data_IF_474606580208
#
_entry.id   IF_474606580208
#
_cell.length_a   1.000
_cell.length_b   1.000
_cell.length_c   1.000
_cell.angle_alpha   90.00
_cell.angle_beta   90.00
_cell.angle_gamma   90.00
#
_symmetry.space_group_name_H-M   'P 1'
#
loop_
_entity.id
_entity.type
_entity.pdbx_description
1 polymer ?
#
# COMPACT_ATOMS: atom_id res chain seq x y z
N UNK A 1 -43.11 58.75 4.40
CA UNK A 1 -42.05 57.99 5.64
C UNK A 1 -41.91 56.52 5.54
N UNK A 2 -40.99 55.77 4.55
CA UNK A 2 -40.87 54.21 4.15
C UNK A 2 -40.58 53.67 5.19
N UNK A 3 -41.06 52.66 5.75
CA UNK A 3 -41.26 51.87 6.57
C UNK A 3 -39.84 50.74 6.51
N UNK A 4 -39.06 50.34 7.04
CA UNK A 4 -37.85 49.22 7.08
C UNK A 4 -38.40 48.46 7.59
N UNK A 5 -38.53 47.50 6.87
CA UNK A 5 -38.34 45.89 7.55
C UNK A 5 -36.89 45.30 7.83
N UNK A 6 -36.48 44.82 9.11
CA UNK A 6 -35.56 44.52 9.22
C UNK A 6 -35.30 42.48 8.32
N UNK A 7 -34.29 42.50 8.00
CA UNK A 7 -33.75 41.12 7.56
C UNK A 7 -33.40 39.99 8.69
N UNK A 8 -34.22 39.67 8.76
CA UNK A 8 -33.54 38.18 9.78
C UNK A 8 -32.62 37.49 9.15
N UNK A 9 -31.21 37.61 9.33
CA UNK A 9 -30.36 36.54 8.38
C UNK A 9 -30.22 35.62 9.55
N UNK A 10 -30.94 34.23 9.32
CA UNK A 10 -30.89 33.41 10.04
C UNK A 10 -29.53 32.35 10.09
N UNK A 11 -28.38 32.62 10.60
CA UNK A 11 -27.37 31.93 10.60
C UNK A 11 -27.56 30.26 10.60
N UNK A 12 -27.46 29.77 9.48
CA UNK A 12 -27.70 28.09 9.82
C UNK A 12 -26.36 27.46 10.60
N UNK A 13 -26.26 27.74 11.78
CA UNK A 13 -24.74 26.62 12.46
C UNK A 13 -24.88 25.26 11.87
N UNK A 14 -24.08 24.75 10.73
CA UNK A 14 -23.87 23.00 10.83
C UNK A 14 -23.12 22.95 12.43
N UNK A 15 -23.96 22.68 13.16
CA UNK A 15 -23.44 21.70 14.23
C UNK A 15 -22.62 20.40 13.63
N UNK A 16 -21.64 20.14 13.66
CA UNK A 16 -20.69 19.14 13.29
C UNK A 16 -20.96 18.42 14.92
N UNK A 17 -21.82 16.83 14.24
CA UNK A 17 -21.58 16.12 15.71
C UNK A 17 -20.28 15.34 15.85
N UNK A 18 -19.72 15.95 16.82
CA UNK A 18 -18.10 15.16 17.20
C UNK A 18 -18.65 14.54 17.87
N UNK A 19 -18.42 13.33 17.53
CA UNK A 19 -18.32 11.91 18.31
C UNK A 19 -17.51 11.87 19.75
N UNK A 20 -17.95 11.26 20.62
CA UNK A 20 -17.41 11.15 21.74
C UNK A 20 -15.74 10.58 21.58
N UNK A 21 -14.66 10.50 22.78
CA UNK A 21 -13.64 9.88 22.52
C UNK A 21 -14.03 8.13 22.83
N UNK A 22 -15.24 7.99 23.57
CA UNK A 22 -15.67 7.04 23.37
C UNK A 22 -16.95 5.76 22.64
N UNK A 23 -17.33 6.99 21.65
CA UNK A 23 -17.24 6.19 20.42
C UNK A 23 -17.00 6.43 19.19
N UNK A 24 -15.73 6.54 18.80
CA UNK A 24 -14.88 6.62 18.05
C UNK A 24 -14.23 4.90 17.87
N UNK A 25 -14.46 4.60 16.97
CA UNK A 25 -14.04 3.18 16.46
C UNK A 25 -12.64 2.96 16.65
N UNK A 26 -11.93 1.94 16.85
CA UNK A 26 -10.02 1.52 16.77
C UNK A 26 -10.49 1.24 15.11
N UNK A 27 -9.17 1.47 14.96
CA UNK A 27 -8.40 1.19 13.53
C UNK A 27 -7.33 0.10 13.16
N UNK A 28 -7.45 -1.01 12.76
CA UNK A 28 -6.31 -1.77 12.68
C UNK A 28 -6.32 -1.56 11.24
N UNK A 29 -5.09 -1.35 10.48
CA UNK A 29 -4.65 -1.59 9.03
C UNK A 29 -3.61 -2.61 9.32
N UNK A 30 -3.90 -3.87 8.45
CA UNK A 30 -3.48 -4.33 8.34
C UNK A 30 -2.42 -4.25 6.54
N UNK A 31 -1.64 -4.58 6.62
CA UNK A 31 -0.44 -4.53 5.06
C UNK A 31 0.56 -5.80 5.16
N UNK A 32 0.24 -6.09 4.00
CA UNK A 32 0.94 -7.36 3.88
C UNK A 32 2.56 -7.03 2.85
N UNK A 33 3.35 -7.28 2.58
CA UNK A 33 4.53 -7.60 2.20
C UNK A 33 4.98 -8.13 1.43
N UNK A 34 5.26 -7.67 0.18
CA UNK A 34 5.42 -8.96 -1.24
C UNK A 34 4.05 -9.74 -1.69
N UNK A 35 2.84 -9.32 -2.03
CA UNK A 35 2.01 -10.57 -1.70
C UNK A 35 0.85 -10.49 -3.05
N UNK A 36 1.30 -11.55 -4.44
CA UNK A 36 0.66 -11.53 -4.83
C UNK A 36 -0.76 -11.50 -4.83
N UNK A 37 -1.71 -10.75 -6.25
CA UNK A 37 -3.12 -10.65 -5.81
C UNK A 37 -3.59 -11.91 -6.51
N UNK A 38 -2.97 -12.82 -6.67
CA UNK A 38 -3.81 -14.11 -7.12
C UNK A 38 -3.24 -15.26 -5.75
N UNK A 39 -2.68 -14.91 -4.94
CA UNK A 39 -2.10 -15.50 -3.76
C UNK A 39 -3.13 -15.57 -2.72
N UNK A 40 -4.51 -15.53 -2.81
CA UNK A 40 -5.57 -15.63 -1.64
C UNK A 40 -6.19 -16.58 -1.98
N UNK A 41 -6.68 -17.83 -1.15
CA UNK A 41 -8.24 -18.11 -0.84
C UNK A 41 -9.88 -17.46 -1.61
N UNK A 42 -9.82 -15.76 -1.37
CA UNK A 42 -11.17 -15.77 -2.13
C UNK A 42 -10.63 -14.73 -3.00
N UNK A 43 -9.36 -14.99 -3.65
CA UNK A 43 -9.24 -14.67 -5.22
C UNK A 43 -8.98 -15.91 -6.20
N UNK A 44 -9.30 -17.29 -5.52
CA UNK A 44 -9.71 -18.36 -6.70
C UNK A 44 -8.15 -19.23 -5.68
N UNK A 45 -7.19 -18.04 -5.58
CA UNK A 45 -5.91 -19.78 -5.19
C UNK A 45 -5.98 -20.86 -4.74
N UNK A 46 -5.44 -21.70 -5.75
CA UNK A 46 -5.18 -23.16 -5.17
C UNK A 46 -3.86 -23.24 -4.44
N UNK A 47 -2.87 -22.49 -4.51
CA UNK A 47 -1.54 -22.75 -4.31
C UNK A 47 -1.33 -22.48 -2.87
N UNK A 48 -1.91 -21.80 -2.05
CA UNK A 48 -2.02 -21.56 -0.71
C UNK A 48 -3.33 -21.22 0.56
N UNK A 49 -2.78 -21.41 1.22
CA UNK A 49 -4.33 -21.54 2.18
C UNK A 49 -3.91 -20.09 2.77
N UNK A 50 -5.65 -19.12 2.90
CA UNK A 50 -5.78 -17.72 3.74
C UNK A 50 -7.07 -18.33 3.96
N UNK A 51 -7.61 -19.08 5.17
CA UNK A 51 -8.52 -18.80 6.24
C UNK A 51 -9.16 -17.56 6.93
N UNK A 52 -8.10 -17.14 7.29
CA UNK A 52 -8.52 -16.01 8.29
C UNK A 52 -8.58 -14.49 6.84
N UNK A 53 -7.80 -14.66 5.88
CA UNK A 53 -8.14 -13.60 5.16
C UNK A 53 -9.10 -14.29 4.75
N UNK A 54 -9.80 -14.81 4.08
CA UNK A 54 -10.95 -15.18 3.38
C UNK A 54 -12.11 -15.04 4.07
N UNK A 55 -12.25 -15.32 5.36
CA UNK A 55 -12.78 -14.66 6.72
C UNK A 55 -13.18 -12.86 6.12
N UNK A 56 -11.80 -12.47 6.52
CA UNK A 56 -11.94 -11.41 6.32
C UNK A 56 -12.89 -10.93 5.11
N UNK A 57 -12.28 -10.96 4.24
CA UNK A 57 -13.41 -10.70 2.95
C UNK A 57 -14.13 -10.88 2.49
N UNK A 58 -15.11 -11.91 3.38
CA UNK A 58 -16.58 -12.35 3.75
C UNK A 58 -16.74 -11.55 4.45
N UNK A 59 -16.39 -10.99 5.55
CA UNK A 59 -16.85 -9.77 6.39
C UNK A 59 -16.54 -8.12 5.75
N UNK A 60 -16.15 -8.05 4.82
CA UNK A 60 -15.54 -6.74 4.00
C UNK A 60 -16.29 -6.40 2.92
N UNK A 61 -16.00 -4.90 3.46
CA UNK A 61 -16.68 -4.54 1.52
C UNK A 61 -15.22 -5.03 0.76
N UNK A 62 -15.30 -5.78 -0.38
CA UNK A 62 -13.81 -6.18 -0.23
C UNK A 62 -13.72 -5.46 -2.51
N UNK A 63 -12.50 -4.74 -2.26
CA UNK A 63 -12.33 -4.61 -3.60
C UNK A 63 -11.62 -5.26 -4.48
N UNK A 64 -11.90 -6.54 -5.13
CA UNK A 64 -10.87 -7.38 -6.17
C UNK A 64 -9.50 -6.58 -6.64
N UNK A 65 -10.65 -5.58 -7.63
CA UNK A 65 -9.53 -4.88 -8.10
C UNK A 65 -9.39 -3.35 -7.68
N UNK A 66 -8.17 -3.70 -6.36
CA UNK A 66 -7.39 -2.73 -5.96
C UNK A 66 -6.15 -2.63 -6.05
N UNK A 67 -5.87 -1.52 -6.20
CA UNK A 67 -4.64 -1.27 -6.86
C UNK A 67 -3.49 -0.35 -6.09
N UNK A 68 -2.27 -0.77 -5.76
CA UNK A 68 -0.88 0.47 -5.12
C UNK A 68 -0.78 1.38 -6.30
N UNK A 69 0.00 2.47 -5.37
CA UNK A 69 0.05 3.84 -6.47
C UNK A 69 2.03 3.24 -7.18
N UNK A 70 2.77 2.08 -6.69
CA UNK A 70 3.87 2.22 -7.67
C UNK A 70 4.23 0.58 -7.02
N UNK A 71 4.83 -0.20 -7.72
CA UNK A 71 5.34 -1.58 -7.31
C UNK A 71 6.58 -1.71 -6.46
N UNK A 72 6.57 -0.70 -5.04
CA UNK A 72 7.95 -0.74 -4.64
C UNK A 72 7.31 -0.05 -3.16
N UNK A 73 7.67 -0.58 -2.21
CA UNK A 73 7.59 -0.39 -0.87
C UNK A 73 7.44 0.64 -0.02
N UNK A 74 8.24 1.80 -0.04
CA UNK A 74 8.28 2.72 0.49
C UNK A 74 7.10 3.81 -0.55
N UNK A 75 7.06 3.90 -1.97
CA UNK A 75 6.48 4.79 -2.37
C UNK A 75 4.99 4.39 -1.91
N UNK A 76 4.15 3.14 -2.08
CA UNK A 76 2.95 2.43 -1.97
C UNK A 76 2.75 2.85 -0.24
N UNK A 77 3.86 2.43 0.33
CA UNK A 77 3.62 3.05 1.98
C UNK A 77 2.98 4.32 2.17
N UNK A 78 4.46 5.08 1.37
CA UNK A 78 3.34 7.30 1.68
C UNK A 78 2.60 7.13 1.06
N UNK A 79 2.05 6.39 -0.18
CA UNK A 79 0.81 6.88 -0.77
C UNK A 79 -0.65 6.42 0.19
N UNK A 80 -0.54 5.52 1.01
CA UNK A 80 -1.21 4.80 1.57
C UNK A 80 -1.31 5.74 2.95
N UNK A 81 -0.71 6.56 3.75
CA UNK A 81 -0.46 7.16 4.70
C UNK A 81 -0.81 8.72 4.28
N UNK A 82 -0.31 9.04 2.70
CA UNK A 82 -0.67 10.48 3.05
C UNK A 82 -2.25 10.74 1.83
N UNK A 83 -2.55 9.73 1.54
CA UNK A 83 -4.15 9.54 0.53
C UNK A 83 -3.18 10.10 -1.03
N UNK A 84 -2.21 10.70 -1.26
CA UNK A 84 -1.65 10.68 -2.54
C UNK A 84 -0.54 10.28 -3.34
N UNK A 85 -0.94 10.65 -4.63
CA UNK A 85 -0.08 9.73 -5.62
C UNK A 85 1.62 9.87 -5.42
N UNK A 86 2.25 9.33 -5.91
CA UNK A 86 3.49 9.22 -5.73
C UNK A 86 4.33 10.39 -6.59
N UNK A 87 3.96 11.07 -7.38
CA UNK A 87 4.07 12.44 -8.33
C UNK A 87 4.48 13.47 -7.50
N UNK A 88 3.35 13.37 -6.45
CA UNK A 88 2.45 14.43 -5.82
C UNK A 88 3.12 14.41 -4.45
N UNK A 89 3.75 13.03 -3.12
CA UNK A 89 4.60 13.10 -2.84
C UNK A 89 5.46 13.04 -2.70
N UNK A 90 6.05 13.01 -3.85
CA UNK A 90 7.49 12.73 -4.55
C UNK A 90 8.74 11.72 -3.92
N UNK A 91 7.79 10.80 -3.23
CA UNK A 91 9.05 9.29 -2.65
C UNK A 91 8.63 8.45 -3.56
N UNK A 92 9.69 8.84 -4.69
CA UNK A 92 9.25 7.88 -5.92
C UNK A 92 9.99 6.11 -5.72
N UNK A 93 10.99 6.27 -4.98
CA UNK A 93 11.32 5.41 -4.30
C UNK A 93 12.25 4.66 -2.90
N UNK A 94 13.02 3.29 -2.41
CA UNK A 94 13.00 2.86 -1.51
C UNK A 94 13.90 3.46 -0.80
N UNK A 95 15.02 4.06 -1.79
CA UNK A 95 16.35 4.72 -0.85
C UNK A 95 16.87 5.82 -2.09
N UNK A 96 17.66 6.85 -1.71
CA UNK A 96 17.74 7.88 -1.82
C UNK A 96 19.02 7.01 -2.97
N UNK A 97 19.41 7.80 -4.29
CA UNK A 97 20.48 7.54 -5.24
C UNK A 97 21.97 7.72 -4.85
N UNK A 98 22.81 6.91 -4.72
CA UNK A 98 24.29 7.40 -4.73
C UNK A 98 24.65 6.77 -5.42
N UNK A 99 25.69 7.69 -6.22
CA UNK A 99 26.31 7.10 -7.10
C UNK A 99 27.34 5.58 -6.74
N UNK A 100 27.21 4.91 -7.79
CA UNK A 100 28.41 3.14 -7.38
C UNK A 100 29.62 3.10 -6.63
N UNK A 101 30.03 4.61 -7.25
CA UNK A 101 31.81 4.76 -6.60
C UNK A 101 31.42 5.08 -4.66
N UNK A 102 30.39 5.53 -4.22
CA UNK A 102 30.31 4.95 -2.74
C UNK A 102 30.05 3.47 -2.25
N UNK A 103 29.98 3.17 -2.80
CA UNK A 103 29.84 1.34 -2.17
C UNK A 103 31.24 0.62 -2.70
N UNK A 104 32.11 1.61 -3.47
CA UNK A 104 33.44 0.45 -4.01
C UNK A 104 34.41 0.20 -2.84
N UNK A 105 34.62 -1.54 -2.52
CA UNK A 105 35.20 -2.25 -2.36
C UNK A 105 34.55 -3.10 -1.22
N UNK A 106 33.18 -3.07 -1.55
CA UNK A 106 32.48 -3.79 -0.38
C UNK A 106 32.23 -5.52 -1.81
N UNK A 107 32.95 -6.73 -0.71
CA UNK A 107 32.92 -7.93 -1.91
C UNK A 107 31.35 -8.62 -0.93
N UNK A 108 30.13 -8.33 -2.26
CA UNK A 108 29.38 -9.38 -1.73
C UNK A 108 27.85 -8.67 -1.48
N UNK A 109 26.70 -8.83 -1.73
CA UNK A 109 25.49 -7.92 -1.79
C UNK A 109 25.04 -7.50 -0.40
N UNK A 110 25.17 -7.99 0.83
CA UNK A 110 24.92 -7.69 1.94
C UNK A 110 26.27 -6.59 2.50
N UNK A 111 27.21 -7.02 2.21
CA UNK A 111 28.29 -5.73 2.39
C UNK A 111 28.11 -4.53 1.78
N UNK A 112 27.97 -4.45 0.47
CA UNK A 112 27.51 -3.50 -0.36
C UNK A 112 26.46 -2.68 0.43
N UNK A 113 25.22 -3.54 0.90
CA UNK A 113 24.39 -2.60 1.38
C UNK A 113 24.73 -2.09 2.90
N UNK A 114 25.48 -2.66 3.60
CA UNK A 114 25.54 -2.72 4.78
C UNK A 114 26.53 -1.21 5.03
N UNK A 115 27.35 -0.74 3.51
CA UNK A 115 28.23 0.06 3.70
C UNK A 115 27.37 1.19 3.03
N UNK A 116 26.43 1.06 2.02
CA UNK A 116 25.65 1.69 1.55
C UNK A 116 24.85 2.57 2.51
N UNK A 117 24.43 1.86 3.62
CA UNK A 117 23.60 2.89 4.91
C UNK A 117 24.46 3.68 5.69
N UNK A 118 25.59 3.25 5.61
CA UNK A 118 26.96 4.23 6.14
C UNK A 118 27.46 5.18 5.60
N UNK A 119 27.32 5.68 4.30
CA UNK A 119 27.60 6.19 3.25
C UNK A 119 27.00 8.06 3.88
N UNK A 120 27.46 8.79 4.07
CA UNK A 120 26.89 10.59 4.58
C UNK A 120 25.94 10.82 3.41
N UNK A 121 25.86 10.50 2.32
CA UNK A 121 25.48 11.15 0.95
C UNK A 121 24.09 10.06 1.01
N UNK A 122 24.37 8.98 1.39
CA UNK A 122 22.84 7.93 2.16
C UNK A 122 21.81 8.70 3.02
N UNK A 123 22.97 8.96 4.46
CA UNK A 123 22.04 9.17 5.14
C UNK A 123 21.10 10.56 5.28
N UNK A 124 22.17 11.81 4.64
CA UNK A 124 21.63 13.18 4.24
C UNK A 124 20.37 12.67 3.16
N UNK A 125 20.33 11.89 2.09
CA UNK A 125 19.65 11.36 1.39
C UNK A 125 17.98 11.08 2.26
N UNK A 126 18.05 10.67 2.87
CA UNK A 126 17.19 9.61 3.92
C UNK A 126 16.61 10.68 4.68
N UNK A 127 17.57 11.37 5.24
CA UNK A 127 17.03 12.82 6.14
C UNK A 127 15.67 13.87 4.88
N UNK A 128 16.40 14.33 4.18
CA UNK A 128 15.60 15.10 2.69
C UNK A 128 14.06 14.05 2.66
N UNK A 129 14.64 12.41 2.30
CA UNK A 129 13.31 12.15 1.96
C UNK A 129 12.16 11.91 3.08
N UNK A 130 12.82 11.64 4.23
CA UNK A 130 12.13 12.24 5.70
C UNK A 130 11.31 13.34 5.56
N UNK A 131 11.97 14.63 5.53
CA UNK A 131 11.17 15.79 5.46
C UNK A 131 10.25 15.60 4.42
N UNK A 132 10.48 15.41 2.82
CA UNK A 132 9.77 15.56 1.84
C UNK A 132 8.05 14.41 2.11
N UNK A 133 8.72 13.63 2.54
CA UNK A 133 7.20 12.82 3.42
C UNK A 133 6.21 13.62 4.30
N UNK A 134 7.01 14.29 5.41
CA UNK A 134 6.07 15.41 6.41
C UNK A 134 5.64 16.68 6.19
N UNK A 135 5.75 17.15 4.36
CA UNK A 135 5.21 17.94 3.70
C UNK A 135 4.15 17.76 3.43
N UNK A 136 3.60 16.22 3.61
CA UNK A 136 2.30 15.82 2.99
C UNK A 136 1.10 15.70 4.40
N UNK A 137 0.13 15.35 4.30
CA UNK A 137 -0.77 15.40 5.71
C UNK A 137 -0.89 13.75 5.70
N UNK A 138 -0.67 13.10 6.80
CA UNK A 138 0.09 11.94 7.57
C UNK A 138 -0.90 11.60 8.10
N UNK A 139 -1.76 10.16 7.95
CA UNK A 139 -3.00 9.76 8.75
C UNK A 139 -2.73 9.81 10.20
N UNK A 140 -1.79 8.74 10.86
CA UNK A 140 -1.09 9.27 12.54
C UNK A 140 -1.60 11.04 12.62
N UNK A 141 -0.83 11.54 12.32
CA UNK A 141 -1.02 12.45 12.84
C UNK A 141 -2.25 13.50 12.58
N UNK A 142 -3.13 12.97 11.67
CA UNK A 142 -4.45 13.53 11.59
C UNK A 142 -5.68 13.00 12.77
N UNK A 143 -5.59 11.61 12.94
CA UNK A 143 -5.92 10.42 13.70
C UNK A 143 -5.80 11.39 15.33
N UNK A 144 -4.35 11.42 15.58
CA UNK A 144 -3.76 12.30 16.85
C UNK A 144 -4.47 13.26 17.07
N UNK A 145 -5.06 14.08 16.43
CA UNK A 145 -5.85 15.44 16.47
C UNK A 145 -7.48 15.26 16.58
N UNK A 146 -7.94 14.06 16.29
CA UNK A 146 -9.10 13.20 17.22
C UNK A 146 -8.79 12.61 18.19
N UNK A 147 -7.63 12.92 18.69
CA UNK A 147 -7.53 11.74 19.99
C UNK A 147 -7.02 10.54 20.40
N UNK A 148 -6.76 10.09 18.76
CA UNK A 148 -6.17 8.68 19.06
C UNK A 148 -5.02 8.22 19.43
N UNK A 149 -4.60 7.34 20.12
CA UNK A 149 -2.94 6.58 20.24
C UNK A 149 -2.84 5.99 18.82
N UNK A 150 -1.64 5.72 18.76
CA UNK A 150 -1.23 5.06 17.72
C UNK A 150 0.32 4.07 17.65
N UNK A 151 0.03 3.14 16.90
CA UNK A 151 1.35 2.02 17.20
C UNK A 151 1.78 1.69 15.41
N UNK A 152 3.29 1.99 15.29
CA UNK A 152 3.96 1.62 14.34
C UNK A 152 4.29 0.56 14.44
N UNK A 153 4.02 -0.71 13.68
CA UNK A 153 4.77 -2.13 13.90
C UNK A 153 5.16 -2.69 12.32
N UNK A 154 6.17 -3.01 12.16
CA UNK A 154 6.82 -3.88 11.09
C UNK A 154 7.32 -2.97 9.93
N UNK A 155 6.91 -2.80 8.71
CA UNK A 155 7.90 -2.37 7.65
C UNK A 155 7.17 -1.07 7.75
N UNK A 156 8.13 0.04 7.34
CA UNK A 156 8.71 1.14 7.41
C UNK A 156 9.69 1.85 6.80
N UNK A 157 9.59 2.94 6.29
CA UNK A 157 10.81 3.71 5.26
C UNK A 157 11.33 5.10 5.72
N UNK A 158 10.43 5.69 6.94
CA UNK A 158 9.98 7.46 6.92
C UNK A 158 11.11 7.29 8.35
N UNK A 159 11.93 7.08 8.34
CA UNK A 159 12.91 7.08 9.42
C UNK A 159 12.11 6.55 11.11
N UNK A 160 12.47 7.15 12.00
CA UNK A 160 11.63 6.42 13.60
C UNK A 160 10.78 6.82 13.40
N UNK A 161 9.62 5.81 13.74
CA UNK A 161 8.04 6.11 14.23
C UNK A 161 7.25 7.09 14.43
N UNK A 162 8.32 8.51 15.26
CA UNK A 162 7.60 9.71 15.32
C UNK A 162 7.26 10.03 14.12
N UNK A 163 8.24 10.63 13.01
CA UNK A 163 8.15 10.92 11.95
C UNK A 163 7.23 10.68 10.89
N UNK A 164 6.22 9.49 11.58
CA UNK A 164 5.14 9.04 11.27
C UNK A 164 3.94 9.60 11.72
N UNK A 165 4.11 10.60 12.70
CA UNK A 165 3.43 11.11 13.84
C UNK A 165 2.28 10.04 14.29
N UNK A 166 2.86 8.94 14.61
CA UNK A 166 2.78 7.64 15.76
C UNK A 166 2.95 7.87 16.88
N UNK A 167 2.46 7.35 17.67
CA UNK A 167 2.73 7.57 19.79
C UNK A 167 3.61 6.99 20.31
N UNK A 168 3.35 5.59 19.64
CA UNK A 168 4.16 4.51 20.13
C UNK A 168 4.59 3.93 18.82
N UNK A 169 5.90 3.20 19.03
CA UNK A 169 6.25 2.25 17.56
C UNK A 169 7.45 1.45 17.84
N UNK A 170 7.98 0.58 16.84
CA UNK A 170 9.37 -0.32 17.17
C UNK A 170 10.16 0.20 15.95
N UNK A 171 10.05 0.69 15.14
CA UNK A 171 11.17 1.27 14.38
C UNK A 171 11.80 2.40 15.49
N UNK A 172 13.22 2.33 15.34
CA UNK A 172 14.40 3.79 15.50
C UNK A 172 14.60 4.44 14.27
N UNK A 173 14.55 4.28 13.06
CA UNK A 173 14.53 4.48 12.08
C UNK A 173 15.56 3.74 10.92
N UNK A 174 15.83 2.61 11.47
CA UNK A 174 17.06 2.00 10.56
C UNK A 174 15.59 1.16 9.02
N UNK A 175 16.57 1.19 8.03
CA UNK A 175 16.26 0.49 6.92
C UNK A 175 14.58 -0.67 7.19
N UNK A 176 13.92 -0.45 6.66
CA UNK A 176 12.77 -1.26 6.44
C UNK A 176 12.02 -1.77 7.95
N UNK A 177 12.52 -0.99 8.94
CA UNK A 177 11.59 -0.84 10.04
C UNK A 177 12.51 -1.43 11.21
N UNK A 178 13.34 -2.02 11.36
CA UNK A 178 14.51 -2.36 12.44
C UNK A 178 13.78 -3.46 13.60
N UNK A 179 13.41 -3.43 14.33
CA UNK A 179 13.29 -4.21 15.81
C UNK A 179 11.52 -4.42 15.08
N UNK A 180 11.07 -3.16 14.59
CA UNK A 180 9.53 -3.90 13.89
C UNK A 180 9.35 -4.75 12.96
N UNK A 181 10.45 -5.01 12.42
CA UNK A 181 10.26 -6.34 11.42
C UNK A 181 10.76 -7.94 12.25
N UNK A 182 10.64 -7.79 13.61
CA UNK A 182 10.27 -9.31 14.31
C UNK A 182 8.55 -9.38 14.68
N UNK A 183 7.93 -8.11 14.41
CA UNK A 183 6.41 -8.51 14.64
C UNK A 183 5.79 -9.40 13.42
N UNK A 184 5.53 -10.46 14.61
CA UNK A 184 4.45 -11.54 13.60
C UNK A 184 5.38 -12.73 13.43
N UNK A 185 7.06 -12.14 12.98
CA UNK A 185 7.52 -13.45 13.12
C UNK A 185 8.29 -14.05 14.27
N UNK A 186 8.31 -13.16 14.85
CA UNK A 186 8.77 -13.74 16.51
C UNK A 186 7.49 -13.34 17.96
N UNK A 187 6.89 -12.65 17.40
CA UNK A 187 6.21 -11.79 18.81
C UNK A 187 5.28 -11.08 18.29
N UNK A 188 3.97 -11.26 18.43
CA UNK A 188 2.59 -9.96 18.70
C UNK A 188 2.17 -9.26 19.92
N UNK A 189 3.01 -9.78 20.95
CA UNK A 189 3.17 -8.98 22.11
C UNK A 189 3.10 -7.37 21.90
N UNK A 190 3.77 -6.88 21.55
CA UNK A 190 3.93 -5.05 21.68
C UNK A 190 2.57 -4.57 20.44
N UNK A 191 2.14 -5.10 19.95
CA UNK A 191 0.80 -5.11 19.54
C UNK A 191 -0.54 -5.29 19.88
N UNK A 192 -0.57 -6.83 20.73
CA UNK A 192 -1.77 -6.95 21.84
C UNK A 192 -1.50 -6.27 23.43
N UNK A 193 -0.11 -6.39 23.50
CA UNK A 193 -0.24 -5.36 24.26
C UNK A 193 -1.15 -4.02 24.72
N UNK A 194 -0.15 -3.34 22.99
CA UNK A 194 -0.85 -1.30 23.18
C UNK A 194 -1.78 -1.77 22.83
N UNK A 195 -3.09 -2.23 22.30
CA UNK A 195 -4.75 -2.68 22.05
C UNK A 195 -4.99 -2.30 23.37
N UNK A 196 -4.43 -3.36 24.40
CA UNK A 196 -5.66 -3.98 25.51
C UNK A 196 -5.14 -2.91 26.81
N UNK A 197 -3.79 -1.95 26.39
CA UNK A 197 -3.66 -0.66 26.91
C UNK A 197 -4.68 0.26 26.63
N UNK A 198 -4.74 0.30 25.76
CA UNK A 198 -5.37 1.40 24.71
C UNK A 198 -7.21 1.27 25.33
N UNK A 199 -7.06 -0.12 25.21
CA UNK A 199 -8.33 0.28 25.68
C UNK A 199 -9.27 0.03 27.00
N UNK A 200 -7.98 -0.09 28.05
CA UNK A 200 -7.90 -0.16 29.67
C UNK A 200 -8.23 1.68 29.65
N UNK A 201 -7.20 2.79 29.04
CA UNK A 201 -7.61 4.04 29.38
C UNK A 201 -8.11 5.04 28.81
N UNK A 202 -9.09 3.89 27.81
CA UNK A 202 -10.88 4.65 26.85
C UNK A 202 -10.00 5.57 25.60
N UNK A 203 -9.20 4.81 25.22
CA UNK A 203 -9.25 5.80 24.05
C UNK A 203 -8.98 5.18 22.99
N UNK A 204 -9.56 5.50 21.53
CA UNK A 204 -9.78 5.00 20.51
C UNK A 204 -8.06 4.94 19.82
N UNK A 205 -7.44 3.58 19.27
CA UNK A 205 -6.50 3.37 18.72
C UNK A 205 -6.01 2.94 16.94
N UNK A 206 -5.04 3.41 16.87
CA UNK A 206 -4.79 3.14 15.41
C UNK A 206 -3.42 2.47 15.47
N UNK A 207 -3.36 1.39 14.77
CA UNK A 207 -2.50 0.56 14.65
C UNK A 207 -2.27 -0.17 13.14
N UNK A 208 -0.91 0.21 13.38
CA UNK A 208 -0.23 0.00 11.64
C UNK A 208 0.73 -1.16 11.81
N UNK A 209 -0.31 -2.44 11.72
CA UNK A 209 0.41 -3.97 11.48
C UNK A 209 0.72 -4.25 10.06
N UNK A 210 1.98 -3.88 9.75
CA UNK A 210 2.62 -4.32 8.54
C UNK A 210 3.95 -5.37 8.75
N UNK A 211 3.75 -6.31 8.95
CA UNK A 211 4.63 -7.37 9.41
C UNK A 211 5.53 -7.64 7.75
N UNK A 212 6.94 -7.88 7.91
CA UNK A 212 7.88 -7.90 6.81
C UNK A 212 6.96 -9.29 6.60
N UNK A 213 6.48 -9.66 5.89
CA UNK A 213 5.57 -10.84 5.30
C UNK A 213 4.53 -10.86 4.19
N UNK A 214 4.17 -11.70 3.23
CA UNK A 214 5.63 -12.82 2.85
C UNK A 214 6.41 -12.70 2.63
N UNK A 215 7.06 -11.32 2.35
CA UNK A 215 8.92 -10.75 2.16
C UNK A 215 9.88 -11.72 2.61
N UNK A 216 10.79 -11.69 1.63
CA UNK A 216 11.98 -12.23 1.86
C UNK A 216 12.92 -11.41 3.07
N UNK A 217 13.56 -12.49 3.52
CA UNK A 217 14.10 -13.87 3.67
C UNK A 217 12.92 -14.50 4.24
N UNK A 218 12.36 -15.55 3.01
CA UNK A 218 11.42 -16.49 3.28
C UNK A 218 11.82 -17.97 4.02
N UNK A 219 11.59 -17.55 5.80
CA UNK A 219 12.07 -18.44 6.93
C UNK A 219 10.79 -18.90 7.37
N UNK A 220 10.09 -19.48 6.74
CA UNK A 220 8.79 -20.02 7.06
C UNK A 220 9.05 -20.98 8.10
N UNK A 221 7.66 -21.27 9.63
CA UNK A 221 8.01 -22.72 9.86
C UNK A 221 7.91 -23.52 8.97
N UNK A 222 8.94 -24.84 9.84
CA UNK A 222 8.93 -26.35 9.02
C UNK A 222 7.37 -26.65 9.09
N UNK A 223 6.89 -27.01 10.11
CA UNK A 223 5.39 -27.22 9.48
C UNK A 223 4.56 -26.36 8.78
N UNK A 224 4.68 -25.42 8.25
CA UNK A 224 4.18 -24.70 7.03
C UNK A 224 5.01 -25.01 5.66
N UNK A 225 5.79 -25.11 5.73
CA UNK A 225 6.60 -25.31 5.16
C UNK A 225 6.55 -27.23 4.42
N UNK A 226 6.78 -27.90 4.99
CA UNK A 226 5.99 -29.23 4.70
C UNK A 226 4.53 -29.56 4.03
N UNK A 227 4.14 -28.56 4.04
CA UNK A 227 3.00 -28.53 3.67
C UNK A 227 2.98 -28.32 1.73
N UNK A 228 3.57 -27.45 1.40
CA UNK A 228 4.11 -26.65 0.75
C UNK A 228 4.85 -27.42 -0.80
N UNK A 229 6.36 -28.16 0.06
CA UNK A 229 7.17 -28.65 -0.28
C UNK A 229 7.17 -29.29 -1.97
N UNK A 230 6.70 -30.21 -1.59
CA UNK A 230 5.77 -31.22 -3.12
C UNK A 230 4.98 -30.55 -4.02
N UNK A 231 3.62 -29.47 -3.54
CA UNK A 231 3.12 -29.02 -4.41
C UNK A 231 3.41 -27.46 -5.10
N UNK A 232 4.62 -26.91 -5.18
CA UNK A 232 5.11 -25.85 -5.36
C UNK A 232 5.96 -26.00 -6.60
N UNK A 233 5.80 -25.17 -7.30
CA UNK A 233 6.93 -25.49 -8.66
C UNK A 233 8.03 -25.58 -8.85
N UNK A 234 8.34 -24.80 -7.63
CA UNK A 234 10.15 -24.57 -7.30
C UNK A 234 9.92 -24.25 -5.64
N UNK A 235 10.99 -24.69 -5.09
CA UNK A 235 11.52 -24.74 -3.94
C UNK A 235 11.15 -23.05 -3.03
N UNK A 236 11.60 -22.12 -3.89
CA UNK A 236 11.19 -20.78 -3.72
C UNK A 236 10.07 -20.17 -3.44
N UNK A 237 9.30 -20.85 -4.38
CA UNK A 237 8.15 -20.58 -4.26
C UNK A 237 7.24 -21.70 -3.12
N UNK A 238 7.54 -22.41 -2.72
CA UNK A 238 6.98 -23.60 -1.54
C UNK A 238 7.02 -22.87 -0.05
N UNK A 239 8.75 -21.52 0.02
CA UNK A 239 8.78 -20.96 1.22
C UNK A 239 7.77 -19.76 0.92
N UNK A 240 7.55 -19.42 0.01
CA UNK A 240 6.88 -17.98 -0.03
C UNK A 240 5.08 -18.62 -0.08
N UNK A 241 4.95 -19.29 -0.30
CA UNK A 241 3.62 -20.03 -0.15
C UNK A 241 3.36 -20.27 0.95
N UNK A 242 3.90 -20.97 2.30
CA UNK A 242 4.36 -21.29 3.11
C UNK A 242 4.00 -19.51 3.85
N UNK A 243 4.85 -18.53 3.90
CA UNK A 243 5.41 -17.23 4.29
C UNK A 243 3.59 -16.94 4.58
N UNK A 244 3.01 -17.21 3.01
CA UNK A 244 1.72 -16.45 3.08
C UNK A 244 0.78 -17.16 3.73
N UNK A 245 1.22 -18.40 4.28
CA UNK A 245 0.13 -18.72 5.31
C UNK A 245 0.47 -19.08 6.87
N UNK A 246 1.78 -18.58 6.74
CA UNK A 246 2.17 -18.13 7.92
C UNK A 246 1.51 -16.40 8.22
N UNK A 247 1.57 -15.98 7.72
CA UNK A 247 0.93 -14.27 7.61
C UNK A 247 -0.52 -14.42 8.18
N UNK A 248 -1.23 -15.46 7.41
CA UNK A 248 -2.41 -15.43 7.54
C UNK A 248 -2.57 -15.94 8.94
N UNK A 249 -2.15 -17.43 9.47
CA UNK A 249 -2.15 -17.18 10.99
C UNK A 249 -2.12 -15.75 12.03
N UNK A 250 -1.17 -15.36 11.27
CA UNK A 250 -0.84 -13.97 12.22
C UNK A 250 -2.55 -12.92 12.52
N UNK A 251 -2.88 -12.82 11.46
CA UNK A 251 -4.17 -12.36 11.28
C UNK A 251 -5.17 -13.10 12.24
N UNK A 252 -5.38 -14.71 12.28
CA UNK A 252 -6.22 -14.97 13.08
C UNK A 252 -5.79 -14.42 14.25
N UNK A 253 -4.69 -15.09 14.59
CA UNK A 253 -4.14 -14.05 16.41
C UNK A 253 -4.79 -12.96 16.53
N UNK A 254 -4.18 -12.16 15.96
CA UNK A 254 -4.89 -10.81 16.19
C UNK A 254 -6.24 -9.82 16.22
N UNK A 255 -7.09 -11.00 15.06
CA UNK A 255 -8.10 -10.66 15.06
C UNK A 255 -8.53 -11.37 16.12
N UNK A 256 -8.57 -12.68 16.94
CA UNK A 256 -8.62 -13.58 18.16
C UNK A 256 -8.03 -12.25 19.47
N UNK A 257 -7.37 -12.37 19.61
CA UNK A 257 -6.90 -10.69 20.23
C UNK A 257 -8.13 -9.69 20.82
N UNK A 258 -8.11 -9.17 19.60
CA UNK A 258 -9.69 -8.07 19.37
C UNK A 258 -10.74 -9.12 20.15
N UNK A 259 -11.44 -9.67 19.61
CA UNK A 259 -12.21 -10.50 20.02
C UNK A 259 -12.84 -11.13 21.37
N UNK A 260 -10.92 -11.12 22.06
CA UNK A 260 -11.20 -11.81 23.75
C UNK A 260 -10.95 -10.29 24.34
N UNK A 261 -10.85 -9.31 23.69
CA UNK A 261 -10.88 -7.68 24.02
C UNK A 261 -12.38 -7.31 24.18
N UNK A 262 -12.99 -7.97 23.64
CA UNK A 262 -14.59 -7.57 22.76
C UNK A 262 -14.68 -6.34 22.06
N UNK A 263 -13.55 -5.97 21.64
CA UNK A 263 -13.29 -4.74 20.66
C UNK A 263 -13.92 -4.98 19.35
N UNK A 264 -13.84 -6.28 18.67
CA UNK A 264 -14.49 -6.67 17.65
C UNK A 264 -15.67 -6.02 16.42
N UNK A 265 -16.22 -5.37 17.10
CA UNK A 265 -17.64 -4.35 16.63
C UNK A 265 -16.88 -3.09 16.64
N UNK A 266 -16.07 -2.45 17.39
CA UNK A 266 -15.57 -1.35 17.64
C UNK A 266 -14.37 -1.30 16.74
N UNK A 267 -13.82 -1.66 16.27
CA UNK A 267 -12.82 -1.72 15.45
C UNK A 267 -12.94 -2.28 13.95
N UNK A 268 -12.35 -1.00 13.04
CA UNK A 268 -12.26 -1.04 11.64
C UNK A 268 -11.04 -1.71 10.99
N UNK A 269 -11.14 -2.72 10.25
CA UNK A 269 -10.05 -3.30 9.93
C UNK A 269 -10.12 -3.18 8.44
N UNK A 270 -8.55 -2.35 7.91
CA UNK A 270 -8.39 -1.71 6.56
C UNK A 270 -7.43 -3.33 6.10
N UNK A 271 -7.19 -3.93 4.88
CA UNK A 271 -6.58 -4.81 4.78
C UNK A 271 -5.88 -4.37 3.25
N UNK A 272 -4.68 -4.47 2.56
CA UNK A 272 -3.84 -4.24 1.68
C UNK A 272 -2.75 -4.88 1.74
N UNK A 273 -2.03 -5.21 -0.04
CA UNK A 273 -0.64 -5.54 0.26
C UNK A 273 0.08 -4.34 -0.71
N UNK A 274 1.06 -4.08 -0.04
CA UNK A 274 2.32 -2.88 -0.26
C UNK A 274 2.34 -2.96 -1.76
N UNK A 275 2.67 -4.03 -2.41
CA UNK A 275 3.16 -4.71 -4.28
C UNK A 275 3.09 -5.86 -4.04
N UNK A 276 2.97 -6.26 -5.36
CA UNK A 276 2.72 -7.89 -5.56
C UNK A 276 4.42 -8.40 -5.12
N UNK A 277 4.45 -9.78 -5.60
CA UNK A 277 6.01 -10.73 -5.20
C UNK A 277 6.40 -10.66 -6.41
N UNK A 278 7.96 -10.96 -5.72
CA UNK A 278 9.45 -11.18 -6.63
C UNK A 278 9.20 -12.79 -6.39
N UNK A 279 9.09 -13.56 -8.04
CA UNK A 279 9.53 -15.20 -7.78
C UNK A 279 10.38 -15.44 -8.23
N UNK A 280 11.48 -15.67 -7.07
CA UNK A 280 12.86 -16.09 -7.40
C UNK A 280 12.50 -17.52 -7.96
N UNK A 281 13.19 -17.34 -9.38
CA UNK A 281 13.31 -18.66 -9.61
C UNK A 281 14.66 -18.55 -11.10
N UNK A 282 15.58 -20.07 -10.73
CA UNK A 282 17.05 -19.70 -11.25
C UNK A 282 16.50 -19.44 -12.75
N UNK A 283 15.31 -19.42 -13.44
CA UNK A 283 15.23 -19.10 -14.90
C UNK A 283 13.97 -17.84 -14.61
N UNK A 284 14.12 -16.73 -15.36
CA UNK A 284 13.54 -15.34 -15.82
C UNK A 284 11.93 -16.61 -16.41
N UNK A 285 10.78 -16.35 -15.78
CA UNK A 285 9.76 -16.13 -16.23
C UNK A 285 8.95 -15.24 -17.10
N UNK A 286 7.58 -15.47 -17.73
CA UNK A 286 6.79 -14.55 -17.96
C UNK A 286 6.10 -13.70 -16.28
N UNK A 287 5.52 -14.60 -15.43
CA UNK A 287 5.49 -13.89 -13.68
C UNK A 287 6.60 -13.26 -13.53
N UNK A 288 8.54 -13.26 -13.63
CA UNK A 288 8.82 -12.71 -12.92
C UNK A 288 8.99 -11.26 -13.57
N UNK A 289 9.00 -10.88 -14.85
CA UNK A 289 8.86 -9.85 -15.84
C UNK A 289 7.46 -9.34 -15.10
N UNK A 290 6.72 -9.80 -14.76
CA UNK A 290 5.24 -8.86 -14.20
C UNK A 290 4.92 -8.96 -13.26
N UNK A 291 6.22 -8.95 -12.31
CA UNK A 291 5.68 -9.42 -10.99
C UNK A 291 6.09 -7.54 -10.60
N UNK A 292 6.16 -7.95 -8.86
CA UNK A 292 7.13 -6.69 -8.14
C UNK A 292 7.82 -5.70 -9.19
N UNK A 293 8.33 -4.37 -9.15
CA UNK A 293 8.76 -3.36 -10.00
C UNK A 293 8.72 -3.41 -11.12
N UNK A 294 7.49 -4.22 -11.72
CA UNK A 294 6.71 -4.11 -13.03
C UNK A 294 5.27 -2.81 -12.48
N UNK A 295 4.72 -2.64 -13.97
CA UNK A 295 3.84 -1.54 -14.31
C UNK A 295 2.35 -2.58 -14.10
N UNK A 296 3.05 -3.72 -14.55
CA UNK A 296 1.23 -5.43 -14.18
C UNK A 296 1.10 -5.62 -13.29
N UNK A 297 -0.52 -5.95 -13.67
CA UNK A 297 -1.37 -6.26 -12.01
C UNK A 297 -0.70 -7.22 -11.41
N UNK A 298 0.49 -7.98 -11.43
CA UNK A 298 1.23 -8.76 -10.71
C UNK A 298 2.23 -7.84 -10.08
N UNK A 299 2.17 -6.87 -10.07
CA UNK A 299 3.37 -5.67 -9.60
C UNK A 299 2.40 -4.69 -8.58
N UNK A 300 1.39 -4.20 -9.28
CA UNK A 300 0.52 -3.14 -8.44
C UNK A 300 -0.88 -3.36 -7.95
N UNK A 301 -1.61 -4.77 -8.67
CA UNK A 301 -2.53 -5.04 -7.95
C UNK A 301 -2.84 -5.93 -6.94
N UNK A 302 -3.58 -5.42 -5.85
CA UNK A 302 -3.70 -6.11 -4.40
C UNK A 302 -5.17 -5.93 -4.30
N UNK A 303 -5.83 -6.70 -3.16
CA UNK A 303 -7.80 -6.56 -2.55
C UNK A 303 -7.32 -5.77 -1.57
N UNK A 304 -8.08 -4.85 -1.86
CA UNK A 304 -8.49 -3.84 -0.52
C UNK A 304 -9.70 -4.40 0.09
N UNK A 305 -9.73 -4.59 1.38
CA UNK A 305 -10.81 -4.65 2.06
C UNK A 305 -11.00 -3.48 3.12
N UNK A 306 -12.57 -3.47 3.40
CA UNK A 306 -12.65 -2.45 4.84
C UNK A 306 -13.78 -3.39 5.57
N UNK A 307 -13.53 -3.69 6.63
CA UNK A 307 -14.52 -4.52 7.44
C UNK A 307 -14.80 -3.23 8.84
N UNK A 308 -16.12 -3.41 8.72
CA UNK A 308 -16.09 -2.90 10.35
C UNK A 308 -17.91 -3.27 10.65
N UNK A 309 -17.72 -4.46 11.07
CA UNK A 309 -18.45 -5.27 11.79
C UNK A 309 -19.87 -4.69 12.49
N UNK A 310 -21.28 -4.84 11.59
CA UNK A 310 -22.51 -4.44 12.27
C UNK A 310 -22.40 -3.04 11.86
N UNK A 311 -21.49 -2.19 10.95
CA UNK A 311 -21.51 -0.88 10.97
C UNK A 311 -21.44 -0.80 8.77
N UNK A 312 -20.89 -1.54 8.53
CA UNK A 312 -19.88 -1.89 7.17
C UNK A 312 -20.83 -3.20 6.63
N UNK A 313 -21.73 -2.82 5.39
CA UNK A 313 -22.32 -4.34 5.12
C UNK A 313 -21.11 -5.10 3.93
N UNK A 314 -21.17 -6.28 4.22
CA UNK A 314 -19.90 -6.86 3.01
C UNK A 314 -20.40 -6.86 1.97
N UNK A 315 -19.67 -6.47 1.01
CA UNK A 315 -19.73 -6.60 -0.38
C UNK A 315 -18.80 -6.93 -1.33
N UNK A 316 -18.73 -7.67 -2.46
CA UNK A 316 -17.71 -7.76 -3.17
C UNK A 316 -17.72 -6.49 -4.29
N UNK A 317 -17.05 -5.29 -4.51
CA UNK A 317 -17.24 -4.24 -5.33
C UNK A 317 -16.51 -4.74 -7.00
N UNK A 318 -16.83 -4.35 -7.83
CA UNK A 318 -17.09 -4.19 -9.34
C UNK A 318 -15.67 -3.18 -9.47
N UNK A 319 -16.05 -1.80 -9.08
CA UNK A 319 -15.40 -0.74 -8.89
C UNK A 319 -13.81 -1.10 -8.97
N UNK A 320 -12.75 -0.44 -9.52
CA UNK A 320 -11.33 -0.31 -9.15
C UNK A 320 -11.01 0.35 -8.48
N UNK A 321 -10.24 0.04 -7.18
CA UNK A 321 -9.78 1.49 -6.25
C UNK A 321 -8.36 1.52 -6.33
N UNK A 322 -8.07 2.45 -5.58
CA UNK A 322 -6.58 3.10 -4.84
C UNK A 322 -6.66 2.97 -3.81
N UNK A 323 -5.27 2.68 -3.16
CA UNK A 323 -4.44 2.76 -2.07
C UNK A 323 -4.78 4.30 -1.47
N UNK A 324 -4.62 5.05 -2.54
CA UNK A 324 -4.32 6.50 -1.74
C UNK A 324 -6.32 6.68 -1.40
N UNK A 325 -7.38 5.94 -1.35
CA UNK A 325 -8.21 6.20 -0.78
C UNK A 325 -8.61 5.53 0.48
N UNK A 326 -7.35 4.64 0.74
CA UNK A 326 -7.61 4.38 2.26
C UNK A 326 -7.79 5.37 3.63
N UNK A 327 -7.01 6.69 3.34
CA UNK A 327 -6.88 7.64 3.69
C UNK A 327 -8.53 8.40 4.64
N UNK A 328 -8.88 8.86 3.20
CA UNK A 328 -10.03 9.38 2.91
C UNK A 328 -11.05 8.67 3.58
N UNK A 329 -11.32 7.21 3.17
CA UNK A 329 -12.48 6.46 3.82
C UNK A 329 -12.06 6.46 5.68
N UNK A 330 -10.91 6.04 6.13
CA UNK A 330 -10.68 5.80 7.40
C UNK A 330 -11.30 7.79 7.96
N UNK A 331 -10.55 9.05 7.55
CA UNK A 331 -11.03 9.76 8.04
C UNK A 331 -12.74 10.16 8.19
N UNK A 332 -13.24 10.04 6.96
CA UNK A 332 -14.40 10.10 7.12
C UNK A 332 -15.57 9.19 7.67
N UNK A 333 -14.84 8.00 8.43
CA UNK A 333 -15.26 6.84 9.03
C UNK A 333 -15.44 7.28 10.71
N UNK A 334 -14.15 8.08 10.90
CA UNK A 334 -13.79 8.48 12.44
C UNK A 334 -14.66 10.08 12.73
N UNK A 335 -14.89 10.84 11.57
CA UNK A 335 -15.33 11.98 11.73
C UNK A 335 -14.64 13.32 11.10
N UNK A 336 -13.33 12.66 11.00
CA UNK A 336 -12.37 13.61 11.31
C UNK A 336 -12.25 14.81 9.58
N UNK A 337 -11.60 15.70 9.49
CA UNK A 337 -11.71 16.74 8.43
C UNK A 337 -10.53 16.06 7.45
N UNK A 338 -11.05 16.21 6.40
CA UNK A 338 -10.38 16.23 5.11
C UNK A 338 -9.34 16.87 4.86
N UNK A 339 -8.02 16.31 4.95
CA UNK A 339 -7.05 17.39 4.03
C UNK A 339 -7.58 17.84 2.74
N UNK A 340 -7.09 19.35 2.34
CA UNK A 340 -6.94 19.63 1.20
C UNK A 340 -5.75 18.98 0.32
N UNK A 341 -6.36 18.61 -1.14
CA UNK A 341 -5.33 18.18 -1.74
C UNK A 341 -4.83 16.88 -1.93
N UNK A 342 -5.65 15.66 -1.50
CA UNK A 342 -5.85 14.42 -1.64
C UNK A 342 -6.50 14.24 -3.03
N UNK A 343 -5.91 12.58 -3.32
CA UNK A 343 -6.61 12.51 -4.69
C UNK A 343 -7.43 11.25 -4.42
N UNK A 344 -7.30 10.39 -2.99
CA UNK A 344 -8.52 9.23 -3.13
C UNK A 344 -9.85 10.16 -2.74
N UNK A 345 -10.85 8.50 -3.03
CA UNK A 345 -11.95 8.78 -2.39
C UNK A 345 -12.48 7.80 -1.51
N UNK A 346 -13.63 8.01 -1.24
CA UNK A 346 -14.51 7.31 -0.35
C UNK A 346 -14.73 6.04 -0.60
N UNK A 347 -13.66 4.66 -0.03
CA UNK A 347 -14.23 3.27 -0.18
C UNK A 347 -15.80 2.97 -0.17
N UNK A 348 -16.70 4.13 0.81
CA UNK A 348 -17.94 3.93 0.82
C UNK A 348 -18.70 4.51 0.41
N UNK A 349 -18.36 5.65 -0.76
CA UNK A 349 -19.22 5.98 -1.48
C UNK A 349 -19.27 5.60 -3.48
N UNK A 350 -20.59 4.85 -3.25
CA UNK A 350 -20.47 4.24 -4.30
C UNK A 350 -20.70 5.47 -5.31
N UNK A 351 -21.99 6.24 -5.35
CA UNK A 351 -21.52 7.52 -6.57
C UNK A 351 -19.99 7.54 -6.64
N UNK A 352 -19.42 8.06 -5.81
CA UNK A 352 -18.04 8.37 -6.31
C UNK A 352 -16.93 7.23 -7.09
N UNK A 353 -17.35 6.28 -6.35
CA UNK A 353 -16.79 5.09 -7.20
C UNK A 353 -17.13 5.19 -8.17
N UNK A 354 -18.70 5.17 -8.62
CA UNK A 354 -18.99 4.65 -9.79
C UNK A 354 -18.76 5.78 -11.37
N UNK A 355 -18.56 7.20 -10.45
CA UNK A 355 -17.97 8.47 -11.47
C UNK A 355 -16.74 8.45 -11.87
N UNK A 356 -15.98 7.61 -10.87
CA UNK A 356 -14.53 7.35 -11.17
C UNK A 356 -14.04 6.99 -12.74
N UNK A 357 -13.44 7.44 -13.37
CA UNK A 357 -13.21 7.33 -15.18
C UNK A 357 -12.12 6.58 -14.77
N UNK A 358 -11.26 6.35 -14.21
CA UNK A 358 -10.17 5.37 -14.30
C UNK A 358 -9.12 5.33 -12.61
N UNK A 359 -8.53 4.29 -12.43
CA UNK A 359 -7.67 4.28 -11.17
C UNK A 359 -6.05 4.54 -12.22
N UNK A 360 -4.76 4.97 -11.68
CA UNK A 360 -4.04 5.10 -12.28
C UNK A 360 -2.51 5.27 -11.32
N UNK A 361 -1.43 5.06 -11.84
CA UNK A 361 -0.19 5.39 -10.57
C UNK A 361 0.84 4.78 -12.01
N UNK A 362 1.95 4.92 -11.20
CA UNK A 362 3.33 5.07 -11.90
C UNK A 362 4.40 4.26 -11.47
N UNK A 363 5.44 3.71 -11.91
CA UNK A 363 6.44 2.73 -11.65
C UNK A 363 7.58 3.76 -11.94
N UNK A 364 8.70 3.17 -10.81
CA UNK A 364 9.90 3.70 -10.71
C UNK A 364 11.26 3.49 -10.42
N UNK A 365 12.03 3.89 -10.52
CA UNK A 365 13.77 3.01 -10.42
C UNK A 365 13.26 2.74 -8.70
N UNK A 366 14.28 1.68 -8.61
CA UNK A 366 14.03 1.29 -7.21
C UNK A 366 14.89 2.24 -5.76
N UNK A 367 15.71 3.34 -6.58
CA UNK A 367 16.22 4.44 -5.82
C UNK A 367 16.10 5.82 -6.58
N UNK A 368 15.68 6.82 -5.73
CA UNK A 368 15.14 8.17 -6.00
C UNK A 368 16.31 9.17 -6.43
N UNK A 369 16.34 8.98 -8.10
CA UNK A 369 17.42 9.60 -8.68
C UNK A 369 17.53 11.13 -8.43
N UNK A 370 16.40 11.90 -8.11
CA UNK A 370 15.82 13.30 -7.94
C UNK A 370 14.80 13.72 -6.76
N UNK A 371 15.16 13.98 -5.83
CA UNK A 371 13.60 14.21 -4.98
C UNK A 371 13.10 15.41 -5.41
N UNK A 372 13.56 16.23 -5.98
CA UNK A 372 12.96 17.85 -5.95
C UNK A 372 12.21 17.40 -7.95
N UNK A 373 12.45 16.10 -8.30
CA UNK A 373 11.94 16.23 -9.66
C UNK A 373 11.21 15.03 -9.97
N UNK A 374 10.16 14.16 -9.39
CA UNK A 374 9.30 12.48 -9.19
C UNK A 374 9.44 12.40 -10.99
N UNK A 375 9.63 13.03 -12.02
CA UNK A 375 9.66 12.75 -13.41
C UNK A 375 11.02 12.07 -13.32
N UNK A 376 12.29 12.65 -13.07
CA UNK A 376 13.92 12.02 -12.79
C UNK A 376 13.60 10.43 -12.69
N UNK A 377 12.65 9.49 -11.75
CA UNK A 377 12.38 8.28 -11.58
C UNK A 377 11.78 7.47 -12.30
N UNK A 378 10.98 7.59 -13.21
CA UNK A 378 9.85 7.85 -13.64
C UNK A 378 10.03 6.52 -15.08
N UNK A 379 9.42 5.31 -14.63
CA UNK A 379 10.05 4.49 -15.61
C UNK A 379 8.71 3.66 -16.66
N UNK A 380 7.58 3.92 -15.74
CA UNK A 380 6.29 3.86 -16.57
C UNK A 380 5.09 4.66 -15.67
N UNK A 381 3.87 4.90 -16.41
CA UNK A 381 2.69 5.74 -16.22
C UNK A 381 2.11 3.96 -16.50
N UNK A 382 0.50 3.89 -15.48
CA UNK A 382 -0.56 3.21 -16.45
C UNK A 382 -1.26 3.92 -15.73
N UNK A 383 -2.54 3.09 -16.39
CA UNK A 383 -4.01 3.41 -15.80
C UNK A 383 -5.20 2.12 -16.24
N UNK A 384 -6.03 1.67 -15.31
CA UNK A 384 -7.05 1.05 -15.33
C UNK A 384 -8.74 1.81 -15.55
N UNK A 385 -8.70 1.30 -16.57
CA UNK A 385 -10.39 2.23 -17.03
C UNK A 385 -11.80 1.25 -17.45
N UNK A 386 -12.36 0.94 -17.02
CA UNK A 386 -13.25 0.06 -16.74
C UNK A 386 -12.31 -1.41 -16.38
N UNK A 387 -12.44 -2.45 -18.22
CA UNK A 387 -11.81 -3.67 -17.93
C UNK A 387 -10.34 -3.15 -18.29
N UNK A 388 -9.95 -2.15 -19.30
CA UNK A 388 -8.66 -1.86 -19.89
C UNK A 388 -7.86 -1.09 -19.39
N UNK A 389 -6.47 -1.55 -19.01
CA UNK A 389 -5.36 -1.22 -18.69
C UNK A 389 -4.26 -0.18 -19.51
N UNK A 390 -3.91 0.64 -19.87
CA UNK A 390 -2.97 0.90 -20.75
C UNK A 390 -1.49 1.12 -20.18
N UNK A 391 -0.40 0.47 -20.71
CA UNK A 391 1.29 0.98 -19.90
C UNK A 391 1.71 1.79 -20.60
N UNK A 392 2.19 2.40 -20.25
CA UNK A 392 3.24 3.77 -21.08
C UNK A 392 4.51 4.05 -20.47
N UNK A 393 5.33 3.61 -21.36
CA UNK A 393 7.29 4.26 -20.97
C UNK A 393 7.12 5.21 -21.23
N UNK A 394 8.39 5.76 -19.92
CA UNK A 394 8.97 7.35 -19.90
C UNK A 394 9.97 7.31 -20.80
N UNK A 395 10.35 6.32 -21.43
CA UNK A 395 11.56 6.73 -22.22
C UNK A 395 13.20 6.59 -21.26
N UNK A 396 12.86 6.26 -20.07
CA UNK A 396 14.32 6.56 -19.22
C UNK A 396 14.93 5.33 -19.22
N UNK A 397 15.77 5.45 -19.97
CA UNK A 397 17.43 4.54 -19.84
C UNK A 397 18.21 4.50 -18.34
N UNK A 398 17.60 3.66 -17.51
CA UNK A 398 18.32 3.24 -16.46
C UNK A 398 18.81 1.88 -16.62
N UNK A 399 20.20 2.37 -16.62
CA UNK A 399 20.76 0.70 -16.60
C UNK A 399 20.27 -0.16 -15.60
N UNK A 400 20.90 -1.72 -16.28
CA UNK A 400 20.56 -2.80 -15.83
C UNK A 400 19.66 -2.91 -14.02
N UNK A 401 18.63 -2.75 -14.10
CA UNK A 401 17.43 -2.81 -12.48
C UNK A 401 18.03 -4.23 -12.54
N UNK A 402 17.75 -4.66 -10.99
CA UNK A 402 17.67 -6.03 -10.51
C UNK A 402 16.59 -7.15 -11.41
N UNK A 403 15.42 -6.66 -12.08
CA UNK A 403 13.70 -6.71 -12.58
C UNK A 403 13.55 -6.28 -14.03
N UNK A 404 15.03 -6.29 -14.54
CA UNK A 404 14.69 -5.58 -16.78
C UNK A 404 15.22 -4.70 -16.39
N UNK A 405 15.67 -4.28 -17.84
CA UNK A 405 16.04 -2.59 -18.47
C UNK A 405 14.05 -2.51 -18.72
N UNK A 406 13.37 -1.09 -18.67
CA UNK A 406 12.79 -0.40 -19.26
C UNK A 406 13.14 -0.07 -20.66
N UNK A 407 13.36 -0.57 -21.54
CA UNK A 407 13.90 0.02 -23.04
C UNK A 407 13.04 1.47 -23.00
N UNK A 408 13.91 2.37 -23.32
CA UNK A 408 13.58 3.56 -23.66
C UNK A 408 12.38 4.41 -24.25
N UNK A 409 12.06 3.44 -25.48
CA UNK A 409 11.02 3.45 -26.61
C UNK A 409 10.29 1.64 -26.69
N UNK A 410 9.88 2.00 -25.79
CA UNK A 410 8.65 0.93 -25.93
C UNK A 410 7.35 1.72 -26.22
N UNK A 411 6.79 0.95 -27.27
CA UNK A 411 5.46 1.45 -27.67
C UNK A 411 4.62 1.33 -26.20
N UNK A 412 3.43 2.26 -26.06
CA UNK A 412 2.37 2.03 -25.05
C UNK A 412 1.49 0.38 -25.56
N UNK A 413 1.25 -0.16 -24.68
CA UNK A 413 0.72 -1.81 -23.80
C UNK A 413 -0.61 -1.86 -23.85
N UNK A 414 -1.42 -2.44 -24.21
CA UNK A 414 -3.19 -2.55 -24.02
C UNK A 414 -3.26 -3.97 -23.64
N UNK A 415 -4.03 -3.86 -22.26
CA UNK A 415 -4.69 -5.28 -21.74
C UNK A 415 -6.20 -4.96 -21.65
N UNK A 416 -6.50 -6.17 -21.92
CA UNK A 416 -7.99 -6.15 -21.32
C UNK A 416 -8.38 -7.14 -20.17
N UNK A 417 -8.18 -6.95 -18.85
CA UNK A 417 -8.24 -7.18 -17.59
C UNK A 417 -9.41 -8.42 -17.41
N UNK A 418 -10.15 -8.03 -17.68
CA UNK A 418 -11.49 -9.34 -17.71
C UNK A 418 -11.10 -10.69 -18.46
N UNK A 419 -10.85 -10.14 -19.98
CA UNK A 419 -10.37 -11.61 -20.84
C UNK A 419 -9.01 -12.17 -21.07
N UNK A 420 -7.91 -11.35 -19.91
CA UNK A 420 -6.70 -11.50 -19.20
C UNK A 420 -6.20 -11.12 -18.54
N UNK A 421 -6.13 -11.65 -17.28
CA UNK A 421 -6.23 -10.94 -16.28
C UNK A 421 -4.64 -11.28 -15.71
N UNK A 422 -3.69 -11.73 -16.52
CA UNK A 422 -2.51 -12.03 -16.29
C UNK A 422 -1.36 -11.08 -17.41
N UNK A 423 -2.14 -10.54 -18.10
CA UNK A 423 -1.95 -9.35 -19.15
C UNK A 423 -0.72 -10.01 -20.54
N UNK A 424 -0.98 -10.94 -20.64
CA UNK A 424 -0.45 -11.87 -21.94
C UNK A 424 -0.48 -11.93 -22.68
N UNK A 425 -1.76 -10.57 -23.37
CA UNK A 425 -1.58 -10.51 -24.78
C UNK A 425 -1.86 -9.39 -24.91
N UNK A 426 -0.54 -8.49 -25.94
CA UNK A 426 -1.05 -7.00 -25.73
C UNK A 426 -2.16 -6.92 -27.08
N UNK A 427 -2.97 -5.86 -26.74
CA UNK A 427 -3.78 -5.37 -27.76
C UNK A 427 -3.91 -3.73 -28.48
N UNK A 428 -2.36 -3.40 -28.11
CA UNK A 428 -2.42 -2.00 -28.51
C UNK A 428 -2.63 -1.95 -30.05
N UNK A 429 -1.71 -2.56 -31.14
CA UNK A 429 -2.35 -2.57 -32.04
C UNK A 429 -3.45 -3.20 -32.93
N UNK A 430 -4.29 -4.20 -32.38
CA UNK A 430 -5.56 -3.92 -32.64
C UNK A 430 -6.51 -3.02 -32.27
N UNK A 431 -6.51 -2.06 -31.41
CA UNK A 431 -7.20 -1.32 -30.52
C UNK A 431 -6.46 0.23 -30.41
N UNK A 432 -5.76 0.61 -31.39
CA UNK A 432 -5.08 2.21 -31.17
C UNK A 432 -6.14 3.02 -30.75
N UNK A 433 -7.33 3.29 -30.74
CA UNK A 433 -8.56 4.36 -30.17
C UNK A 433 -8.39 4.77 -28.86
N UNK A 434 -8.33 3.07 -28.09
CA UNK A 434 -8.70 3.05 -26.99
C UNK A 434 -7.20 2.99 -26.19
N UNK A 435 -6.35 2.81 -27.01
CA UNK A 435 -4.71 3.97 -26.70
C UNK A 435 -5.06 4.97 -26.93
N UNK A 436 -5.12 5.79 -27.89
CA UNK A 436 -5.21 7.29 -27.43
C UNK A 436 -6.05 7.83 -26.78
N UNK A 437 -7.46 7.44 -26.56
CA UNK A 437 -8.47 8.14 -25.42
C UNK A 437 -7.95 7.81 -24.52
N UNK A 438 -6.77 6.32 -23.99
CA UNK A 438 -6.68 6.15 -22.45
C UNK A 438 -5.51 6.70 -22.06
N UNK A 439 -4.48 7.09 -23.23
CA UNK A 439 -3.31 7.86 -23.32
C UNK A 439 -3.63 9.57 -23.15
N UNK A 440 -4.69 10.11 -23.65
CA UNK A 440 -5.18 11.41 -23.14
C UNK A 440 -5.76 11.46 -21.50
N UNK A 441 -6.28 10.79 -21.23
CA UNK A 441 -6.69 10.32 -20.04
C UNK A 441 -5.33 10.32 -19.11
N UNK A 442 -4.42 9.30 -19.24
CA UNK A 442 -3.42 9.23 -18.80
C UNK A 442 -2.66 10.76 -18.14
N UNK A 443 -2.56 11.32 -19.73
CA UNK A 443 -1.53 12.80 -19.67
C UNK A 443 -2.02 13.91 -18.56
N UNK A 444 -3.82 13.99 -18.75
CA UNK A 444 -4.67 14.64 -17.74
C UNK A 444 -4.18 14.26 -16.42
N UNK A 445 -4.29 13.66 -16.03
CA UNK A 445 -3.78 12.46 -14.32
C UNK A 445 -2.26 13.29 -14.00
N UNK A 446 -1.21 12.90 -15.12
CA UNK A 446 0.11 13.49 -15.01
C UNK A 446 0.58 12.77 -16.40
N UNK A 447 1.42 14.15 -16.95
CA UNK A 447 2.18 14.19 -17.92
C UNK A 447 3.50 13.05 -18.54
N UNK A 448 4.32 13.23 -17.07
CA UNK A 448 4.75 12.37 -16.49
C UNK A 448 6.40 13.51 -16.35
N UNK A 449 6.06 14.89 -16.34
CA UNK A 449 6.97 16.14 -16.17
C UNK A 449 7.60 16.38 -15.03
#
# INVERSE_FOLDING_TARGET
MPRFLPLCVAALACLGLSLSAAERPNILMIVSDDHAWFDYGFMGSKAVSTPHLDKLAAESRLFPRGYVTNSLCGPSLASMLTGRHVHRHGLTGNDPFIPVSAAAGAKGAAKAAAAKQKNAAFLDGRARMIKRFQESPILPLLLGEQGYVSLQTGKWWMGPYQTGGFTEGMTKGGRHGDDGLDIGRKTLAPLTDFISRSKKDGKPFFVWYAPMMPHDPHTPPERLLAKYRDKSPTPQAAKYHAMVEWFDETIGEVRAHLDKEGLTRDTIIVYVADNGWIPRTDKPSVDFERSKQSPFDGGVRTPIMVSWPGRIKPAVMTEAASAVDIMPTLLKLVGAPMPAGGDGLDLLDDAALQARPFVAGQNSTHDILDLARPAASLRYRWLVAGDLKLIVSSGLKTGTTQHGSADANEPPRLFDLKADPYELRDLAAERPEDVKRLMTQLDGWWDGR
#
